data_IF_124907692749
#
_entry.id   IF_124907692749
#
_cell.length_a   1.000
_cell.length_b   1.000
_cell.length_c   1.000
_cell.angle_alpha   90.00
_cell.angle_beta   90.00
_cell.angle_gamma   90.00
#
_symmetry.space_group_name_H-M   'P 1'
#
loop_
_entity.id
_entity.type
_entity.pdbx_description
1 polymer ?
#
# COMPACT_ATOMS: atom_id res chain seq x y z
N UNK A 1 38.77 42.15 -4.04
CA UNK A 1 40.05 41.69 -3.41
C UNK A 1 39.41 40.28 -3.57
N UNK A 2 39.90 39.51 -4.35
CA UNK A 2 40.74 38.72 -4.73
C UNK A 2 40.10 38.02 -6.10
N UNK A 3 40.51 38.68 -7.63
CA UNK A 3 40.60 38.14 -8.41
C UNK A 3 41.79 36.67 -8.53
N UNK A 4 42.03 36.00 -9.43
CA UNK A 4 42.81 35.26 -10.20
C UNK A 4 42.97 34.07 -9.47
N UNK A 5 42.28 32.28 -10.60
CA UNK A 5 42.89 31.79 -11.02
C UNK A 5 42.85 31.02 -12.42
N UNK A 6 42.78 31.85 -13.75
CA UNK A 6 42.82 31.56 -14.63
C UNK A 6 43.92 30.99 -15.52
N UNK A 7 44.50 29.76 -15.34
CA UNK A 7 45.81 29.18 -16.25
C UNK A 7 45.87 27.98 -16.91
N UNK A 8 45.19 27.53 -17.77
CA UNK A 8 45.61 26.65 -18.70
C UNK A 8 46.58 25.36 -18.22
N UNK A 9 45.72 24.56 -18.32
CA UNK A 9 46.63 23.91 -19.59
C UNK A 9 45.77 23.38 -20.59
N UNK A 10 46.16 23.48 -21.75
CA UNK A 10 46.59 23.27 -22.89
C UNK A 10 47.29 22.03 -23.38
N UNK A 11 46.61 21.46 -24.45
CA UNK A 11 47.53 20.70 -25.71
C UNK A 11 47.72 19.04 -24.37
N UNK A 12 46.94 17.80 -24.75
CA UNK A 12 47.74 16.95 -26.10
C UNK A 12 46.34 16.16 -26.86
N UNK A 13 45.84 16.70 -28.09
CA UNK A 13 45.25 16.10 -29.34
C UNK A 13 46.15 14.31 -29.57
N UNK A 14 45.61 13.67 -29.05
CA UNK A 14 45.87 12.35 -29.66
C UNK A 14 45.41 11.46 -29.54
N UNK A 15 44.67 11.16 -31.47
CA UNK A 15 44.15 10.56 -31.80
C UNK A 15 44.04 9.38 -31.86
N UNK A 16 43.49 8.34 -31.64
CA UNK A 16 43.93 6.65 -31.83
C UNK A 16 42.51 6.61 -32.26
N UNK A 17 42.33 6.00 -33.58
CA UNK A 17 41.56 5.66 -34.56
C UNK A 17 41.66 4.09 -34.46
N UNK A 18 40.05 3.73 -34.65
CA UNK A 18 39.87 2.53 -35.04
C UNK A 18 40.17 1.09 -33.80
N UNK A 19 39.04 0.78 -33.82
CA UNK A 19 38.58 -0.96 -34.18
C UNK A 19 36.43 -0.34 -33.84
N UNK A 20 36.22 -1.08 -34.54
CA UNK A 20 35.09 -1.25 -34.41
C UNK A 20 35.31 -2.69 -34.51
N UNK A 21 34.32 -2.84 -32.74
CA UNK A 21 34.54 -4.71 -32.47
C UNK A 21 32.69 -4.83 -32.02
N UNK A 22 32.03 -5.09 -33.01
CA UNK A 22 30.65 -5.39 -32.50
C UNK A 22 30.78 -6.50 -31.85
N UNK A 23 30.64 -6.22 -31.05
CA UNK A 23 30.37 -7.27 -29.80
C UNK A 23 28.97 -7.77 -29.49
N UNK A 24 27.66 -7.60 -30.23
CA UNK A 24 26.47 -8.16 -29.52
C UNK A 24 26.67 -9.11 -28.59
N UNK A 25 26.61 -8.94 -27.19
CA UNK A 25 26.77 -9.68 -26.29
C UNK A 25 24.80 -9.50 -26.22
N UNK A 26 24.32 -11.52 -27.01
CA UNK A 26 23.60 -11.86 -26.77
C UNK A 26 22.75 -11.52 -25.39
N UNK A 27 22.54 -10.85 -25.51
CA UNK A 27 21.06 -10.66 -24.12
C UNK A 27 20.41 -12.18 -24.00
N UNK A 28 20.80 -13.18 -23.53
CA UNK A 28 20.49 -14.75 -23.22
C UNK A 28 18.68 -13.97 -22.19
N UNK A 29 17.60 -13.73 -23.03
CA UNK A 29 16.43 -13.91 -22.92
C UNK A 29 15.91 -14.30 -21.35
N UNK A 30 15.88 -13.70 -20.43
CA UNK A 30 15.69 -13.91 -19.32
C UNK A 30 14.27 -14.37 -19.25
N UNK A 31 13.75 -15.54 -19.06
CA UNK A 31 12.06 -15.68 -19.24
C UNK A 31 11.49 -14.95 -18.32
N UNK A 32 10.59 -14.70 -18.65
CA UNK A 32 9.96 -13.30 -17.84
C UNK A 32 9.09 -14.31 -17.01
N UNK A 33 8.63 -13.39 -15.70
CA UNK A 33 8.76 -14.03 -14.94
C UNK A 33 7.06 -14.67 -15.14
N UNK A 34 6.38 -15.79 -14.82
CA UNK A 34 4.75 -15.67 -15.34
C UNK A 34 3.77 -14.80 -14.38
N UNK A 35 3.46 -14.64 -15.66
CA UNK A 35 2.13 -13.46 -15.24
C UNK A 35 0.82 -13.93 -14.45
N UNK A 36 1.28 -13.37 -13.08
CA UNK A 36 0.17 -13.50 -12.17
C UNK A 36 -1.36 -13.72 -13.12
N UNK A 37 -1.89 -14.92 -13.12
CA UNK A 37 -2.98 -14.95 -13.43
C UNK A 37 -4.28 -14.21 -12.11
N UNK A 38 -5.05 -13.71 -12.73
CA UNK A 38 -5.97 -12.71 -11.94
C UNK A 38 -6.29 -13.57 -10.59
N UNK A 39 -6.64 -13.07 -9.56
CA UNK A 39 -6.73 -14.57 -8.50
C UNK A 39 -8.20 -14.11 -8.99
N UNK A 40 -8.79 -15.32 -8.95
CA UNK A 40 -9.77 -16.18 -9.10
C UNK A 40 -10.61 -15.08 -7.60
N UNK A 41 -11.96 -14.20 -8.21
CA UNK A 41 -12.61 -13.29 -7.49
C UNK A 41 -13.18 -14.68 -6.25
N UNK A 42 -13.28 -14.40 -5.22
CA UNK A 42 -13.93 -15.40 -4.09
C UNK A 42 -15.21 -15.58 -4.57
N UNK A 43 -15.69 -16.92 -4.52
CA UNK A 43 -16.61 -17.73 -4.79
C UNK A 43 -17.91 -16.89 -3.75
N UNK A 44 -18.90 -17.03 -4.43
CA UNK A 44 -20.44 -16.02 -3.59
C UNK A 44 -20.35 -17.25 -2.25
N UNK A 45 -20.06 -16.42 -1.01
CA UNK A 45 -20.45 -17.04 0.09
C UNK A 45 -21.92 -17.03 0.64
N UNK A 46 -22.86 -18.31 0.92
CA UNK A 46 -23.74 -17.99 1.42
C UNK A 46 -24.08 -17.34 2.50
N UNK A 47 -25.47 -16.58 1.96
CA UNK A 47 -25.94 -15.45 2.56
C UNK A 47 -26.28 -15.49 3.86
N UNK A 48 -26.62 -16.68 4.75
CA UNK A 48 -26.16 -16.81 6.19
C UNK A 48 -24.35 -16.39 6.49
N UNK A 49 -23.74 -16.94 5.97
CA UNK A 49 -22.07 -16.65 6.11
C UNK A 49 -21.83 -15.23 6.10
N UNK A 50 -22.42 -14.59 4.98
CA UNK A 50 -22.62 -13.32 5.09
C UNK A 50 -22.72 -12.14 5.88
N UNK A 51 -23.95 -12.70 6.34
CA UNK A 51 -24.48 -12.06 7.83
C UNK A 51 -24.03 -12.33 8.72
N UNK A 52 -23.25 -13.10 9.28
CA UNK A 52 -22.66 -13.50 9.92
C UNK A 52 -21.10 -12.91 10.17
N UNK A 53 -20.63 -13.15 8.98
CA UNK A 53 -19.14 -11.78 8.84
C UNK A 53 -19.62 -10.68 8.58
N UNK A 54 -20.50 -10.08 8.19
CA UNK A 54 -20.99 -9.00 8.37
C UNK A 54 -20.83 -8.34 9.86
N UNK A 55 -21.78 -9.03 10.76
CA UNK A 55 -21.92 -8.72 12.63
C UNK A 55 -20.68 -8.97 12.75
N UNK A 56 -20.07 -10.10 13.07
CA UNK A 56 -18.23 -9.82 13.25
C UNK A 56 -17.60 -8.55 12.42
N UNK A 57 -17.41 -8.16 11.66
CA UNK A 57 -16.46 -7.19 11.21
C UNK A 57 -17.10 -6.17 11.83
N UNK A 58 -18.53 -6.14 12.43
CA UNK A 58 -19.09 -4.62 12.94
C UNK A 58 -18.51 -4.32 14.23
N UNK A 59 -18.64 -5.77 15.09
CA UNK A 59 -18.13 -5.52 16.61
C UNK A 59 -16.37 -5.89 16.41
N UNK A 60 -15.62 -6.51 15.53
CA UNK A 60 -14.39 -5.81 15.31
C UNK A 60 -13.95 -4.46 15.16
N UNK A 61 -14.58 -3.85 13.98
CA UNK A 61 -14.57 -2.35 13.96
C UNK A 61 -14.83 -1.76 15.57
N UNK A 62 -15.48 -1.82 16.06
CA UNK A 62 -16.07 -1.37 17.10
C UNK A 62 -15.24 -1.48 18.41
N UNK A 63 -14.61 -2.91 18.65
CA UNK A 63 -13.56 -3.28 19.76
C UNK A 63 -12.12 -2.57 19.17
N UNK A 64 -11.52 -2.64 18.00
CA UNK A 64 -10.13 -2.41 17.64
C UNK A 64 -9.96 -1.31 16.98
N UNK A 65 -10.98 -0.98 16.10
CA UNK A 65 -10.86 0.07 14.72
C UNK A 65 -11.17 1.59 15.49
N UNK A 66 -12.10 1.71 16.00
CA UNK A 66 -12.85 3.10 16.49
C UNK A 66 -11.60 3.62 17.67
N UNK A 67 -10.76 3.01 18.83
CA UNK A 67 -9.71 3.62 19.37
C UNK A 67 -9.13 4.79 18.81
N UNK A 68 -8.88 4.34 17.59
CA UNK A 68 -7.55 4.93 16.51
C UNK A 68 -8.68 6.12 15.28
N UNK A 69 -9.73 5.18 14.74
CA UNK A 69 -10.13 5.88 13.52
C UNK A 69 -11.31 6.18 14.12
N UNK A 70 -11.68 6.45 15.22
CA UNK A 70 -13.19 7.04 15.67
C UNK A 70 -14.23 6.34 14.83
N UNK A 71 -15.19 6.29 15.72
CA UNK A 71 -16.79 5.25 15.58
C UNK A 71 -17.34 6.21 14.18
N UNK A 72 -17.06 7.11 13.53
CA UNK A 72 -17.46 7.49 12.59
C UNK A 72 -16.33 7.53 11.25
N UNK A 73 -15.65 7.02 11.39
CA UNK A 73 -14.04 6.59 10.76
C UNK A 73 -13.54 7.93 9.94
N UNK A 74 -13.99 9.19 11.12
CA UNK A 74 -12.84 10.43 10.76
C UNK A 74 -11.62 11.14 10.92
N UNK A 75 -10.66 9.54 11.79
CA UNK A 75 -9.19 9.37 12.56
C UNK A 75 -9.01 9.96 13.50
N UNK A 76 -10.13 10.50 13.98
CA UNK A 76 -10.12 11.04 15.38
C UNK A 76 -10.53 10.16 16.82
N UNK A 77 -9.97 9.19 16.46
CA UNK A 77 -10.52 8.38 17.95
C UNK A 77 -9.55 8.73 18.84
N UNK A 78 -10.02 8.18 20.60
CA UNK A 78 -9.00 8.90 21.31
C UNK A 78 -7.77 8.29 21.55
N UNK A 79 -7.35 7.38 21.43
CA UNK A 79 -5.61 7.01 20.88
C UNK A 79 -5.20 7.86 19.44
N UNK A 80 -5.68 8.36 18.57
CA UNK A 80 -5.29 9.09 17.44
C UNK A 80 -4.67 10.41 17.97
N UNK A 81 -4.42 10.94 19.00
CA UNK A 81 -3.96 12.11 19.80
C UNK A 81 -2.44 11.69 19.91
N UNK A 82 -1.86 12.35 19.10
CA UNK A 82 0.08 12.25 19.00
C UNK A 82 0.63 11.51 18.21
N UNK A 83 -0.51 10.92 17.06
CA UNK A 83 -0.26 10.04 16.00
C UNK A 83 0.36 10.79 15.10
N UNK A 84 1.50 10.40 14.60
CA UNK A 84 1.91 11.08 13.35
C UNK A 84 2.69 9.79 12.06
N UNK A 85 1.73 9.81 11.04
CA UNK A 85 0.91 10.83 10.62
C UNK A 85 -0.44 10.32 11.29
N UNK A 86 -1.77 10.72 11.77
CA UNK A 86 -3.20 11.03 11.55
C UNK A 86 -3.44 9.60 11.26
N UNK A 87 -4.36 9.06 11.80
CA UNK A 87 -5.34 7.57 11.06
C UNK A 87 -5.81 8.06 10.07
N UNK A 88 -5.89 7.22 9.34
CA UNK A 88 -6.45 7.86 7.98
C UNK A 88 -8.05 7.99 8.37
N UNK A 89 -8.42 9.14 7.81
CA UNK A 89 -10.15 9.83 7.46
C UNK A 89 -10.82 8.72 6.68
N UNK A 90 -12.01 7.97 7.00
CA UNK A 90 -12.60 6.76 6.06
C UNK A 90 -13.60 7.88 5.37
N UNK A 91 -13.95 9.09 5.49
CA UNK A 91 -14.71 9.60 5.33
C UNK A 91 -14.51 10.92 4.17
N UNK A 92 -12.91 10.69 4.03
CA UNK A 92 -12.17 11.58 2.80
C UNK A 92 -12.57 10.47 1.34
N UNK A 93 -13.63 11.56 0.25
CA UNK A 93 -14.10 10.55 -0.62
C UNK A 93 -12.78 10.61 -1.64
N UNK A 94 -12.24 11.91 -2.23
CA UNK A 94 -11.06 11.34 -2.39
C UNK A 94 -10.17 10.62 -2.05
N UNK A 95 -9.64 10.28 -1.31
CA UNK A 95 -9.09 8.85 -0.86
C UNK A 95 -10.23 7.84 -1.17
N UNK A 96 -11.21 7.80 -0.61
CA UNK A 96 -11.82 6.58 -0.75
C UNK A 96 -12.05 6.18 -3.03
N UNK A 97 -11.71 7.33 -3.34
CA UNK A 97 -11.87 6.61 -4.73
C UNK A 97 -10.00 6.39 -5.48
N UNK A 98 -9.26 6.53 -4.19
CA UNK A 98 -7.57 6.75 -5.07
C UNK A 98 -7.16 5.41 -4.40
N UNK A 99 -7.86 4.59 -3.15
CA UNK A 99 -7.43 3.31 -2.66
C UNK A 99 -8.33 1.88 -3.31
N UNK A 100 -7.60 1.30 -3.38
CA UNK A 100 -8.04 -0.37 -3.98
C UNK A 100 -8.63 -1.11 -2.82
N UNK A 101 -9.97 -2.13 -3.19
CA UNK A 101 -10.44 -2.84 -1.98
C UNK A 101 -9.63 -3.42 -1.39
N UNK A 102 -8.13 -4.25 -2.28
CA UNK A 102 -7.15 -5.45 -1.89
C UNK A 102 -6.46 -4.32 -1.07
N UNK A 103 -6.12 -3.40 -1.21
CA UNK A 103 -5.00 -2.71 -0.24
C UNK A 103 -5.96 -1.99 1.22
N UNK A 104 -7.15 -1.73 1.16
CA UNK A 104 -7.91 -1.82 2.53
C UNK A 104 -7.68 -2.92 2.92
N UNK A 105 -7.63 -4.40 2.75
CA UNK A 105 -7.42 -5.34 2.98
C UNK A 105 -6.48 -5.86 3.78
N UNK A 106 -5.55 -5.43 2.76
CA UNK A 106 -3.89 -6.21 3.06
C UNK A 106 -3.68 -5.00 4.23
N UNK A 107 -4.34 -3.77 4.18
CA UNK A 107 -3.68 -2.72 5.54
C UNK A 107 -4.49 -3.62 7.07
N UNK A 108 -5.47 -4.35 6.88
CA UNK A 108 -6.33 -4.81 7.71
C UNK A 108 -5.58 -5.80 8.75
N UNK A 109 -5.16 -6.85 7.33
CA UNK A 109 -4.66 -8.39 7.94
C UNK A 109 -3.08 -7.90 8.21
N UNK A 110 -2.21 -7.17 7.87
CA UNK A 110 -1.08 -6.98 7.83
C UNK A 110 -0.55 -6.22 8.59
N UNK A 111 -1.45 -4.65 8.99
CA UNK A 111 -1.09 -3.66 9.72
C UNK A 111 -0.48 -2.71 8.23
N UNK A 112 -0.42 -1.22 9.15
CA UNK A 112 0.34 -0.33 8.06
C UNK A 112 1.20 -0.64 7.70
N UNK A 113 3.17 -1.06 8.30
CA UNK A 113 3.87 -1.09 7.83
C UNK A 113 4.04 -2.36 6.65
N UNK A 114 3.29 -3.25 6.78
CA UNK A 114 3.58 -3.70 5.26
C UNK A 114 3.01 -3.61 4.19
N UNK A 115 2.63 -2.28 4.30
CA UNK A 115 2.28 -1.30 2.57
C UNK A 115 3.07 0.11 2.67
N UNK A 116 4.29 0.20 3.93
CA UNK A 116 4.34 1.68 3.54
C UNK A 116 4.13 2.28 4.31
N UNK A 117 2.65 2.26 5.28
CA UNK A 117 2.36 3.15 6.51
C UNK A 117 2.75 3.31 7.80
N UNK A 118 2.14 3.53 8.54
CA UNK A 118 2.31 3.88 10.09
C UNK A 118 2.40 2.35 10.78
N UNK A 119 3.45 2.19 11.39
CA UNK A 119 3.31 0.51 12.28
C UNK A 119 2.52 0.97 13.25
N UNK A 120 2.06 2.41 13.90
CA UNK A 120 0.88 2.34 14.84
C UNK A 120 -0.52 1.49 14.37
N UNK A 121 -0.62 1.25 12.90
CA UNK A 121 -1.60 0.48 12.58
C UNK A 121 -1.44 -1.05 13.03
N UNK A 122 -1.43 -1.91 13.75
CA UNK A 122 -1.41 -3.14 14.60
C UNK A 122 -1.81 -3.95 12.95
N UNK A 123 -1.37 -5.05 12.78
CA UNK A 123 -1.76 -6.20 12.30
C UNK A 123 -3.05 -6.86 13.08
N UNK A 124 -3.90 -7.87 12.32
CA UNK A 124 -4.74 -8.72 12.47
C UNK A 124 -4.52 -9.96 12.16
N UNK A 125 -3.60 -10.58 12.86
CA UNK A 125 -3.39 -11.95 12.31
C UNK A 125 -4.49 -13.41 12.38
N UNK A 126 -5.10 -13.24 13.17
CA UNK A 126 -6.54 -13.81 13.40
C UNK A 126 -7.78 -13.53 12.20
N UNK A 127 -7.59 -12.46 11.43
CA UNK A 127 -8.13 -12.53 10.38
C UNK A 127 -7.67 -12.85 8.54
N UNK A 128 -6.01 -13.41 8.73
CA UNK A 128 -6.14 -14.34 8.04
C UNK A 128 -6.85 -15.32 7.29
N UNK A 129 -7.70 -16.16 8.18
CA UNK A 129 -8.19 -17.38 8.22
C UNK A 129 -9.97 -17.06 7.79
N UNK A 130 -9.78 -15.43 7.76
CA UNK A 130 -11.48 -15.13 7.43
C UNK A 130 -11.52 -14.11 6.45
N UNK A 131 -11.28 -14.69 5.04
CA UNK A 131 -11.75 -13.60 4.09
C UNK A 131 -12.77 -12.84 3.95
N UNK A 132 -13.78 -13.51 4.08
CA UNK A 132 -15.38 -13.01 4.51
C UNK A 132 -15.43 -11.91 5.61
N UNK A 133 -15.00 -12.12 6.84
CA UNK A 133 -15.12 -10.80 7.92
C UNK A 133 -14.13 -9.53 6.70
N UNK A 134 -12.84 -9.61 6.58
CA UNK A 134 -12.50 -9.03 5.61
C UNK A 134 -12.62 -8.49 5.24
N UNK A 135 -13.58 -9.01 3.59
CA UNK A 135 -14.23 -8.30 2.82
C UNK A 135 -15.34 -7.39 3.59
N UNK A 136 -16.03 -7.87 4.64
CA UNK A 136 -17.00 -7.33 5.32
C UNK A 136 -16.68 -5.78 6.18
N UNK A 137 -15.26 -5.95 6.69
CA UNK A 137 -14.70 -4.87 7.10
C UNK A 137 -14.33 -3.84 6.52
N UNK A 138 -13.33 -4.49 4.83
CA UNK A 138 -13.88 -3.73 4.19
C UNK A 138 -14.78 -2.39 3.58
N UNK A 139 -15.99 -2.94 3.18
CA UNK A 139 -17.22 -2.60 3.03
C UNK A 139 -17.41 -1.94 4.04
N UNK A 140 -17.78 -1.87 5.23
CA UNK A 140 -17.89 -1.16 6.58
C UNK A 140 -16.86 0.35 6.13
N UNK A 141 -15.59 0.12 5.92
CA UNK A 141 -14.61 1.67 5.39
C UNK A 141 -15.29 2.31 4.46
N UNK A 142 -15.68 1.47 3.55
CA UNK A 142 -16.41 2.00 2.34
C UNK A 142 -17.54 2.93 2.42
N UNK A 143 -18.37 2.24 3.35
CA UNK A 143 -20.32 2.89 4.08
C UNK A 143 -19.30 4.54 4.60
N UNK A 144 -18.22 4.87 5.08
CA UNK A 144 -18.15 5.66 5.91
C UNK A 144 -17.91 6.69 5.15
N UNK A 145 -17.66 6.55 4.18
CA UNK A 145 -17.40 7.54 2.82
C UNK A 145 -18.43 8.41 2.85
N UNK A 146 -18.50 10.22 2.92
CA UNK A 146 -19.28 11.18 2.61
C UNK A 146 -18.89 11.91 1.61
#
# INVERSE_FOLDING_TARGET
MFQSWVRSVLVLITAFSLAAGCSQAERKAEPAPPSAAPAAAPAPTPAGDAVAAQAEAEKIFSERCVTCHGANGAGDGPASAGLVPKPRNFQDSAWQKSVTDEHIEQIVQYGGASVGKSPAMPANPDLMSKPAVVAALRAHVRMLAK
#
